data_IF_320766414335
#
_entry.id   IF_320766414335
#
_cell.length_a   1.000
_cell.length_b   1.000
_cell.length_c   1.000
_cell.angle_alpha   90.00
_cell.angle_beta   90.00
_cell.angle_gamma   90.00
#
_symmetry.space_group_name_H-M   'P 1'
#
loop_
_entity.id
_entity.type
_entity.pdbx_description
1 polymer ?
#
# COMPACT_ATOMS: atom_id res chain seq x y z
N UNK A 1 -27.99 -20.81 30.48
CA UNK A 1 -27.30 -22.32 31.55
C UNK A 1 -27.64 -23.62 31.07
N UNK A 2 -26.92 -23.74 30.38
CA UNK A 2 -26.82 -25.42 29.58
C UNK A 2 -26.21 -26.60 30.59
N UNK A 3 -26.82 -27.90 30.73
CA UNK A 3 -26.42 -28.61 32.08
C UNK A 3 -26.18 -30.35 30.73
N UNK A 4 -24.78 -30.82 31.41
CA UNK A 4 -24.40 -32.03 30.69
C UNK A 4 -24.42 -33.15 32.27
N UNK A 5 -24.86 -34.17 31.94
CA UNK A 5 -24.52 -35.65 32.82
C UNK A 5 -23.02 -35.88 32.96
N UNK A 6 -22.39 -35.71 31.46
CA UNK A 6 -20.80 -36.25 31.76
C UNK A 6 -20.09 -35.01 31.02
N UNK A 7 -18.63 -35.06 31.15
CA UNK A 7 -17.53 -34.29 30.72
C UNK A 7 -17.84 -34.67 29.35
N UNK A 8 -17.56 -35.68 28.72
CA UNK A 8 -17.25 -35.51 26.80
C UNK A 8 -18.95 -34.79 26.40
N UNK A 9 -19.13 -35.40 26.74
CA UNK A 9 -20.99 -34.75 26.49
C UNK A 9 -21.33 -32.95 26.34
N UNK A 10 -20.45 -32.59 27.77
CA UNK A 10 -20.16 -31.01 27.59
C UNK A 10 -18.97 -30.77 26.48
N UNK A 11 -17.82 -31.52 25.98
CA UNK A 11 -17.24 -30.91 25.26
C UNK A 11 -17.82 -30.69 23.86
N UNK A 12 -18.16 -32.07 23.37
CA UNK A 12 -18.84 -31.61 22.47
C UNK A 12 -19.99 -30.69 21.93
N UNK A 13 -20.20 -30.73 22.73
CA UNK A 13 -21.44 -28.84 22.90
C UNK A 13 -21.15 -27.59 22.42
N UNK A 14 -19.56 -27.29 22.44
CA UNK A 14 -18.78 -26.37 22.69
C UNK A 14 -18.54 -26.14 21.61
N UNK A 15 -18.40 -26.69 20.18
CA UNK A 15 -18.41 -26.33 18.84
C UNK A 15 -19.29 -25.84 18.48
N UNK A 16 -20.61 -25.74 18.51
CA UNK A 16 -21.84 -25.04 18.43
C UNK A 16 -21.67 -23.58 18.91
N UNK A 17 -21.26 -23.42 20.38
CA UNK A 17 -21.52 -22.36 21.24
C UNK A 17 -20.40 -22.17 22.34
N UNK A 18 -19.60 -20.92 22.37
CA UNK A 18 -18.80 -21.01 23.07
C UNK A 18 -19.58 -20.45 24.57
N UNK A 19 -19.25 -20.39 26.12
CA UNK A 19 -20.00 -20.44 27.10
C UNK A 19 -19.08 -19.23 27.52
N UNK A 20 -20.17 -18.28 28.72
CA UNK A 20 -19.23 -17.22 29.14
C UNK A 20 -18.66 -17.99 30.53
N UNK A 21 -19.01 -18.86 31.01
CA UNK A 21 -18.56 -19.51 32.23
C UNK A 21 -18.63 -20.65 32.03
N UNK A 22 -17.56 -21.67 32.34
CA UNK A 22 -17.86 -23.25 33.02
C UNK A 22 -18.00 -23.63 34.72
N UNK A 23 -19.28 -24.41 34.81
CA UNK A 23 -18.89 -24.63 36.04
C UNK A 23 -18.42 -26.18 36.00
N UNK A 24 -17.90 -26.73 36.64
CA UNK A 24 -18.10 -28.33 36.49
C UNK A 24 -17.66 -28.83 38.20
N UNK A 25 -17.69 -29.95 38.33
CA UNK A 25 -17.03 -30.72 39.68
C UNK A 25 -16.15 -31.40 39.49
N UNK A 26 -15.41 -31.55 40.70
CA UNK A 26 -13.99 -32.13 40.48
C UNK A 26 -14.31 -34.06 40.33
N UNK A 27 -15.43 -34.52 41.13
CA UNK A 27 -15.58 -35.80 40.88
C UNK A 27 -16.72 -36.26 40.10
N UNK A 28 -16.08 -36.75 38.74
CA UNK A 28 -17.55 -37.11 37.58
C UNK A 28 -16.99 -38.07 37.13
N UNK A 29 -17.61 -39.06 36.45
CA UNK A 29 -17.80 -40.39 35.90
C UNK A 29 -16.61 -40.38 34.55
N UNK A 30 -16.41 -41.10 34.41
CA UNK A 30 -15.21 -40.93 32.70
C UNK A 30 -13.65 -40.23 32.58
N UNK A 31 -14.53 -38.65 33.37
CA UNK A 31 -13.67 -37.54 32.63
C UNK A 31 -14.00 -36.71 34.30
N UNK A 32 -12.65 -36.77 34.86
CA UNK A 32 -12.70 -35.81 36.08
C UNK A 32 -12.77 -34.63 35.92
N UNK A 33 -12.52 -33.34 36.68
CA UNK A 33 -13.12 -31.96 36.79
C UNK A 33 -11.60 -31.54 36.01
N UNK A 34 -10.54 -32.10 36.49
CA UNK A 34 -9.47 -31.53 35.70
C UNK A 34 -8.58 -31.68 35.02
N UNK A 35 -9.05 -33.07 34.29
CA UNK A 35 -9.12 -33.54 32.90
C UNK A 35 -9.96 -32.27 32.00
N UNK A 36 -11.13 -32.44 32.14
CA UNK A 36 -12.05 -31.56 31.50
C UNK A 36 -11.48 -30.09 31.37
N UNK A 37 -11.16 -29.31 32.42
CA UNK A 37 -10.45 -28.29 32.57
C UNK A 37 -9.11 -28.30 31.08
N UNK A 38 -8.27 -29.10 31.65
CA UNK A 38 -7.37 -29.31 30.30
C UNK A 38 -7.99 -29.57 28.77
N UNK A 39 -8.91 -30.20 28.65
CA UNK A 39 -8.99 -30.42 27.48
C UNK A 39 -10.25 -28.91 26.99
N UNK A 40 -10.76 -28.30 27.80
CA UNK A 40 -11.40 -27.38 27.94
C UNK A 40 -10.55 -25.95 27.07
N UNK A 41 -9.67 -26.13 27.65
CA UNK A 41 -8.63 -25.31 27.20
C UNK A 41 -7.42 -25.02 26.29
N UNK A 42 -7.41 -26.79 26.14
CA UNK A 42 -7.06 -26.76 24.45
C UNK A 42 -7.72 -26.15 23.08
N UNK A 43 -9.20 -26.24 23.44
CA UNK A 43 -9.38 -25.58 22.67
C UNK A 43 -9.44 -24.20 22.49
N UNK A 44 -9.49 -23.53 21.08
CA UNK A 44 -9.00 -22.15 20.83
C UNK A 44 -9.81 -21.21 21.84
N UNK A 45 -11.21 -21.30 21.47
CA UNK A 45 -12.57 -20.33 21.05
C UNK A 45 -12.06 -20.25 23.53
N UNK A 46 -12.22 -21.22 23.71
CA UNK A 46 -12.23 -21.25 25.24
C UNK A 46 -11.40 -20.95 26.49
N UNK A 47 -9.72 -21.04 25.68
CA UNK A 47 -9.05 -20.22 26.42
C UNK A 47 -8.84 -19.04 27.32
N UNK A 48 -9.61 -18.36 27.55
CA UNK A 48 -9.85 -17.36 28.48
C UNK A 48 -11.34 -17.55 28.66
N UNK A 49 -12.17 -18.41 28.85
CA UNK A 49 -13.46 -18.21 29.15
C UNK A 49 -13.19 -18.88 30.83
N UNK A 50 -13.87 -17.98 31.80
CA UNK A 50 -13.78 -18.29 33.30
C UNK A 50 -14.18 -19.67 33.63
N UNK A 51 -13.40 -20.39 34.49
CA UNK A 51 -13.68 -21.83 34.90
C UNK A 51 -14.24 -22.21 36.27
N UNK A 52 -14.87 -22.32 36.57
CA UNK A 52 -15.15 -22.09 38.45
C UNK A 52 -15.46 -24.11 38.72
N UNK A 53 -14.10 -25.02 39.83
CA UNK A 53 -14.58 -26.26 39.88
C UNK A 53 -15.45 -25.92 41.35
N UNK A 54 -16.20 -27.10 41.27
CA UNK A 54 -16.92 -27.20 42.62
C UNK A 54 -16.49 -28.58 42.92
N UNK A 55 -15.90 -28.42 44.15
CA UNK A 55 -15.27 -29.74 45.31
C UNK A 55 -15.87 -30.15 46.16
N UNK A 56 -16.03 -31.41 47.11
CA UNK A 56 -16.50 -31.56 48.53
C UNK A 56 -15.30 -31.85 48.78
N UNK A 57 -13.74 -31.70 48.81
CA UNK A 57 -12.60 -31.75 49.33
C UNK A 57 -11.59 -30.86 50.03
N UNK A 58 -11.75 -30.27 50.79
CA UNK A 58 -10.56 -29.33 51.38
C UNK A 58 -8.91 -29.28 51.33
N UNK A 59 -8.90 -30.33 50.56
CA UNK A 59 -7.70 -31.05 50.20
C UNK A 59 -6.96 -29.55 49.42
N UNK A 60 -5.94 -28.65 49.95
CA UNK A 60 -4.96 -28.15 49.90
C UNK A 60 -4.27 -28.36 48.31
N UNK A 61 -4.21 -29.44 47.74
CA UNK A 61 -3.40 -30.63 47.13
C UNK A 61 -4.34 -30.09 45.45
N UNK A 62 -5.26 -30.71 45.39
CA UNK A 62 -6.41 -30.42 44.46
C UNK A 62 -7.09 -29.29 44.48
N UNK A 63 -6.47 -28.40 45.13
CA UNK A 63 -7.06 -26.80 44.91
C UNK A 63 -6.13 -26.18 44.24
N UNK A 64 -4.88 -25.97 44.17
CA UNK A 64 -3.39 -26.22 43.20
C UNK A 64 -3.54 -27.12 42.40
N UNK A 65 -3.71 -27.95 42.06
CA UNK A 65 -4.19 -28.87 40.50
C UNK A 65 -4.80 -28.12 39.99
N UNK A 66 -6.17 -28.14 40.21
CA UNK A 66 -7.20 -27.19 39.16
C UNK A 66 -6.73 -25.49 38.85
N UNK A 67 -6.38 -25.05 39.89
CA UNK A 67 -5.55 -23.72 39.16
C UNK A 67 -4.56 -23.83 38.81
N UNK A 68 -3.46 -24.85 38.41
CA UNK A 68 -2.29 -25.29 37.65
C UNK A 68 -3.04 -25.72 36.15
N UNK A 69 -3.85 -26.40 36.27
CA UNK A 69 -4.72 -26.75 35.03
C UNK A 69 -5.61 -25.84 34.41
N UNK A 70 -5.78 -24.68 34.95
CA UNK A 70 -6.16 -23.43 34.13
C UNK A 70 -7.71 -23.20 34.77
N UNK A 71 -8.26 -23.78 35.95
CA UNK A 71 -9.00 -23.10 36.66
C UNK A 71 -9.29 -21.68 36.94
N UNK A 72 -10.29 -21.11 36.95
CA UNK A 72 -10.21 -19.34 37.51
C UNK A 72 -10.77 -19.13 38.91
N UNK A 73 -10.93 -20.47 39.22
CA UNK A 73 -11.87 -19.94 40.78
C UNK A 73 -12.39 -21.28 40.93
N UNK A 74 -12.83 -21.74 42.61
CA UNK A 74 -13.25 -22.90 43.16
C UNK A 74 -14.27 -22.94 43.83
N UNK A 75 -15.07 -24.13 44.43
CA UNK A 75 -16.18 -23.83 45.20
C UNK A 75 -16.25 -24.76 46.51
N UNK A 76 -16.28 -25.02 47.65
CA UNK A 76 -16.18 -26.10 48.41
C UNK A 76 -17.29 -26.51 49.04
N UNK A 77 -18.06 -27.78 48.74
CA UNK A 77 -19.35 -28.18 49.19
C UNK A 77 -19.38 -28.18 50.66
N UNK A 78 -20.31 -28.61 51.56
CA UNK A 78 -21.55 -28.00 50.75
C UNK A 78 -21.65 -26.11 50.31
N UNK A 79 -22.29 -25.57 48.94
CA UNK A 79 -21.90 -24.71 48.56
C UNK A 79 -22.99 -23.91 49.44
N UNK A 80 -22.88 -22.44 49.40
CA UNK A 80 -23.50 -21.85 49.93
C UNK A 80 -23.76 -20.86 48.96
N UNK A 81 -25.26 -20.57 48.56
CA UNK A 81 -26.03 -19.86 47.20
C UNK A 81 -25.24 -18.19 47.42
N UNK A 82 -25.21 -17.98 48.63
CA UNK A 82 -24.76 -16.52 48.04
C UNK A 82 -23.22 -16.23 47.91
N UNK A 83 -22.60 -17.05 48.41
CA UNK A 83 -21.24 -17.39 47.93
C UNK A 83 -21.17 -17.41 46.09
N UNK A 84 -22.12 -18.56 45.80
CA UNK A 84 -22.02 -18.61 44.94
C UNK A 84 -22.32 -17.55 43.45
N UNK A 85 -23.15 -16.90 43.84
CA UNK A 85 -23.87 -15.60 43.66
C UNK A 85 -23.09 -14.52 43.28
N UNK A 86 -22.38 -14.36 44.41
CA UNK A 86 -20.77 -13.38 44.41
C UNK A 86 -20.09 -13.63 43.15
N UNK A 87 -19.20 -15.01 43.43
CA UNK A 87 -17.95 -15.37 42.49
C UNK A 87 -19.02 -16.01 41.04
N UNK A 88 -19.54 -16.44 40.68
CA UNK A 88 -20.46 -16.38 39.60
C UNK A 88 -20.14 -14.99 38.52
N UNK A 89 -21.31 -13.89 39.61
CA UNK A 89 -21.35 -12.61 39.13
C UNK A 89 -19.77 -12.15 38.81
N UNK A 90 -18.53 -12.37 39.82
CA UNK A 90 -17.15 -12.10 38.96
C UNK A 90 -16.87 -12.50 37.82
N UNK A 91 -16.99 -13.59 37.68
CA UNK A 91 -16.33 -14.19 36.57
C UNK A 91 -17.08 -13.90 35.22
N UNK A 92 -18.27 -13.59 35.52
CA UNK A 92 -19.06 -13.83 34.25
C UNK A 92 -18.51 -11.71 33.85
N UNK A 93 -19.01 -10.87 34.82
CA UNK A 93 -18.39 -9.51 34.34
C UNK A 93 -16.71 -9.37 34.29
N UNK A 94 -16.05 -10.57 34.85
CA UNK A 94 -14.64 -10.37 34.10
C UNK A 94 -15.05 -10.76 32.70
N UNK A 95 -15.47 -12.01 32.37
CA UNK A 95 -15.98 -12.21 31.13
C UNK A 95 -16.05 -11.44 30.08
N UNK A 96 -17.32 -10.34 29.75
CA UNK A 96 -17.40 -9.72 29.57
C UNK A 96 -16.66 -8.72 29.53
N UNK A 97 -15.50 -7.96 30.26
CA UNK A 97 -15.06 -7.31 30.21
C UNK A 97 -13.65 -7.63 28.99
N UNK A 98 -12.79 -8.97 29.44
CA UNK A 98 -12.52 -9.44 28.44
C UNK A 98 -12.77 -9.46 26.80
N UNK A 99 -13.95 -9.75 26.75
CA UNK A 99 -14.87 -10.14 25.69
C UNK A 99 -14.97 -8.36 24.83
N UNK A 100 -15.31 -7.19 25.87
CA UNK A 100 -15.30 -6.01 24.87
C UNK A 100 -13.96 -5.54 24.75
N UNK A 101 -12.90 -5.98 25.23
CA UNK A 101 -11.99 -5.09 25.57
C UNK A 101 -11.21 -6.13 24.12
N UNK A 102 -10.91 -7.22 23.55
CA UNK A 102 -11.24 -8.11 22.23
C UNK A 102 -11.79 -7.57 21.14
N UNK A 103 -13.31 -7.38 21.49
CA UNK A 103 -13.67 -6.56 20.23
C UNK A 103 -13.67 -4.90 19.95
N UNK A 104 -13.36 -4.55 20.97
CA UNK A 104 -12.63 -3.29 20.85
C UNK A 104 -11.08 -3.47 20.21
N UNK A 105 -10.03 -4.39 20.60
CA UNK A 105 -9.06 -4.22 19.68
C UNK A 105 -9.09 -4.80 18.00
N UNK A 106 -9.95 -5.36 18.05
CA UNK A 106 -10.35 -5.67 16.59
C UNK A 106 -11.09 -4.42 15.84
N UNK A 107 -11.89 -3.98 16.26
CA UNK A 107 -12.57 -2.49 15.99
C UNK A 107 -11.34 -1.44 15.66
N UNK A 108 -10.20 -1.01 16.69
CA UNK A 108 -9.13 -0.45 16.66
C UNK A 108 -8.01 -0.55 15.47
N UNK A 109 -7.38 -1.62 15.18
CA UNK A 109 -6.88 -2.16 14.42
C UNK A 109 -7.65 -2.41 12.82
N UNK A 110 -8.74 -2.54 13.11
CA UNK A 110 -9.88 -1.92 11.49
C UNK A 110 -9.65 -0.18 11.18
N UNK A 111 -9.55 0.35 12.51
CA UNK A 111 -9.82 1.39 11.88
C UNK A 111 -8.26 2.41 11.38
N UNK A 112 -7.04 1.41 12.18
CA UNK A 112 -5.54 1.98 12.06
C UNK A 112 -5.33 1.76 10.55
N UNK A 113 -5.65 0.91 10.19
CA UNK A 113 -5.83 0.16 8.56
C UNK A 113 -6.38 1.26 7.92
N UNK A 114 -7.80 1.32 7.85
CA UNK A 114 -8.24 2.37 7.30
C UNK A 114 -7.93 3.79 7.15
N UNK A 115 -7.49 4.18 8.32
CA UNK A 115 -6.43 5.68 8.44
C UNK A 115 -5.45 5.96 7.81
N UNK A 116 -4.65 4.50 7.82
CA UNK A 116 -3.63 4.53 7.08
C UNK A 116 -3.15 4.72 6.08
N UNK A 117 -4.61 4.12 5.21
CA UNK A 117 -4.85 4.28 3.46
C UNK A 117 -5.50 5.57 3.17
N UNK A 118 -6.20 6.27 4.07
CA UNK A 118 -6.32 7.41 4.03
C UNK A 118 -5.06 8.84 3.42
N UNK A 119 -4.61 8.35 5.11
CA UNK A 119 -3.28 9.48 5.11
C UNK A 119 -2.85 9.42 3.64
N UNK A 120 -2.26 7.96 3.13
CA UNK A 120 -1.23 7.65 1.91
C UNK A 120 -2.19 8.09 0.71
N UNK A 121 -3.35 8.15 0.40
CA UNK A 121 -4.51 8.47 -0.77
C UNK A 121 -3.45 9.92 -0.63
N UNK A 122 -4.33 10.45 0.53
CA UNK A 122 -4.48 12.26 0.86
C UNK A 122 -2.81 12.60 0.61
N UNK A 123 -2.04 12.05 0.64
CA UNK A 123 -0.41 12.56 0.63
C UNK A 123 -0.35 12.07 -0.51
N UNK A 124 -0.85 11.38 -1.94
CA UNK A 124 -0.49 11.26 -3.16
C UNK A 124 -1.64 12.07 -3.59
N UNK A 125 -2.50 12.18 -3.34
CA UNK A 125 -3.55 13.33 -4.28
C UNK A 125 -2.62 14.98 -4.17
N UNK A 126 -2.23 14.82 -2.64
CA UNK A 126 -1.23 16.24 -2.54
C UNK A 126 0.00 16.24 -3.64
N UNK A 127 0.69 15.86 -3.40
CA UNK A 127 1.85 15.40 -4.49
C UNK A 127 1.57 15.55 -5.70
N UNK A 128 0.72 14.70 -6.49
CA UNK A 128 -0.08 14.97 -7.66
C UNK A 128 -0.64 16.17 -8.26
N UNK A 129 -1.23 17.33 -7.27
CA UNK A 129 -1.62 18.80 -7.58
C UNK A 129 0.03 19.29 -7.51
N UNK A 130 1.08 19.09 -7.03
CA UNK A 130 2.42 19.52 -7.49
C UNK A 130 2.30 19.01 -8.56
N UNK A 131 2.81 18.17 -9.43
CA UNK A 131 2.97 17.06 -10.87
C UNK A 131 2.36 18.27 -11.50
N UNK A 132 0.83 18.40 -11.73
CA UNK A 132 0.18 18.70 -12.26
C UNK A 132 0.42 20.36 -12.69
N UNK A 133 0.23 21.12 -11.68
CA UNK A 133 0.77 22.14 -11.23
C UNK A 133 1.87 22.76 -12.39
N UNK A 134 3.31 21.95 -12.57
CA UNK A 134 4.39 21.84 -13.34
C UNK A 134 3.75 21.71 -14.83
N UNK A 135 2.89 20.52 -14.94
CA UNK A 135 2.42 20.30 -16.43
C UNK A 135 1.38 21.74 -16.61
N UNK A 136 0.97 22.08 -15.77
CA UNK A 136 -0.09 23.00 -16.49
C UNK A 136 0.82 24.67 -17.26
N UNK A 137 2.03 24.68 -16.38
CA UNK A 137 2.87 25.56 -16.84
C UNK A 137 3.16 25.62 -18.00
N UNK A 138 3.48 24.44 -18.57
CA UNK A 138 4.38 23.77 -19.89
C UNK A 138 3.15 23.68 -21.02
N UNK A 139 2.22 23.93 -20.65
CA UNK A 139 0.67 23.90 -21.34
C UNK A 139 0.57 22.33 -22.00
N UNK A 140 0.81 21.35 -21.11
CA UNK A 140 0.41 19.78 -20.86
C UNK A 140 -0.50 19.59 -20.02
N UNK A 141 -1.40 18.62 -20.59
CA UNK A 141 -2.73 17.49 -19.79
C UNK A 141 -2.41 17.07 -18.72
N UNK A 142 -3.03 17.00 -17.47
CA UNK A 142 -2.91 16.07 -16.55
C UNK A 142 -2.68 15.00 -17.12
N UNK A 143 -3.41 14.35 -17.71
CA UNK A 143 -3.56 13.02 -18.21
C UNK A 143 -1.88 11.71 -18.55
N UNK A 144 -0.97 12.92 -19.38
CA UNK A 144 0.29 12.88 -19.86
C UNK A 144 0.77 12.12 -18.57
N UNK A 145 0.71 12.45 -17.12
CA UNK A 145 1.27 12.20 -16.22
C UNK A 145 1.08 10.93 -15.21
N UNK A 146 -0.67 10.64 -16.17
CA UNK A 146 -1.09 9.35 -15.34
C UNK A 146 -0.80 8.26 -16.63
N UNK A 147 -0.93 8.25 -17.65
CA UNK A 147 -0.28 7.83 -18.99
C UNK A 147 1.18 7.18 -18.74
N UNK A 148 2.24 7.84 -18.59
CA UNK A 148 3.37 7.80 -18.12
C UNK A 148 3.81 6.96 -17.05
N UNK A 149 3.09 7.88 -15.91
CA UNK A 149 3.08 6.75 -14.36
C UNK A 149 2.48 4.86 -14.64
N UNK A 150 1.65 4.92 -15.73
CA UNK A 150 1.69 3.22 -15.86
C UNK A 150 2.01 2.53 -16.59
N UNK A 151 2.57 3.45 -18.14
CA UNK A 151 3.49 3.07 -19.15
C UNK A 151 4.90 2.43 -17.99
N UNK A 152 5.42 3.26 -17.42
CA UNK A 152 6.40 2.84 -16.42
C UNK A 152 6.58 2.05 -15.00
N UNK A 153 4.90 1.32 -15.05
CA UNK A 153 4.47 0.41 -14.24
C UNK A 153 4.64 -0.63 -14.87
N UNK A 154 4.47 -0.76 -16.34
CA UNK A 154 4.05 -2.25 -17.13
C UNK A 154 5.83 -2.24 -17.57
N UNK A 155 6.76 -1.80 -17.69
CA UNK A 155 7.78 -1.83 -17.91
C UNK A 155 8.88 -2.40 -16.63
N UNK A 156 8.25 -1.83 -15.40
CA UNK A 156 8.99 -2.47 -14.03
C UNK A 156 8.40 -3.75 -13.99
N UNK A 157 7.15 -4.27 -14.33
CA UNK A 157 6.37 -5.56 -14.56
C UNK A 157 7.12 -6.33 -15.37
N UNK A 158 7.67 -5.86 -16.11
CA UNK A 158 7.80 -6.96 -17.28
C UNK A 158 9.38 -7.21 -17.55
N UNK A 159 10.15 -6.26 -16.04
CA UNK A 159 11.32 -6.64 -15.73
C UNK A 159 11.45 -7.57 -14.44
N UNK A 160 10.36 -7.83 -13.99
CA UNK A 160 10.23 -8.85 -12.97
C UNK A 160 10.20 -8.09 -11.75
N UNK A 161 9.99 -6.67 -11.69
CA UNK A 161 10.53 -6.47 -10.03
C UNK A 161 9.21 -6.49 -9.46
N UNK A 162 9.50 -6.56 -7.95
CA UNK A 162 8.27 -7.11 -6.93
C UNK A 162 7.27 -5.70 -6.71
N UNK A 163 6.19 -6.36 -6.51
CA UNK A 163 4.86 -5.33 -6.41
C UNK A 163 5.19 -3.65 -6.05
N UNK A 164 5.89 -3.90 -4.74
CA UNK A 164 6.09 -2.91 -4.24
C UNK A 164 7.15 -1.82 -4.58
N UNK A 165 8.09 -2.47 -5.60
CA UNK A 165 8.84 -1.50 -6.81
C UNK A 165 8.35 -0.91 -7.29
N UNK A 166 7.48 -1.84 -8.01
CA UNK A 166 6.25 -1.10 -9.56
C UNK A 166 5.44 -0.30 -8.80
N UNK A 167 4.81 -0.70 -7.81
CA UNK A 167 3.80 0.57 -7.12
C UNK A 167 4.82 1.90 -6.74
N UNK A 168 5.74 1.75 -6.18
CA UNK A 168 6.80 2.89 -5.93
C UNK A 168 7.45 3.83 -7.56
N UNK A 169 7.66 3.32 -8.57
CA UNK A 169 7.62 3.59 -9.24
C UNK A 169 6.57 4.43 -10.35
N UNK A 170 5.82 3.74 -10.21
CA UNK A 170 3.67 4.77 -10.76
C UNK A 170 3.58 5.59 -9.90
N UNK A 171 4.31 5.69 -8.58
CA UNK A 171 4.03 6.77 -7.87
C UNK A 171 4.61 8.04 -8.09
N UNK A 172 6.04 7.73 -8.15
CA UNK A 172 7.14 8.84 -8.32
C UNK A 172 7.24 8.92 -9.40
N UNK A 173 6.60 8.58 -10.68
CA UNK A 173 7.31 8.61 -11.85
C UNK A 173 6.08 10.46 -12.15
N UNK A 174 5.29 11.02 -11.93
CA UNK A 174 4.39 12.15 -11.95
C UNK A 174 5.20 13.36 -11.61
N UNK A 175 6.42 12.90 -10.68
CA UNK A 175 7.24 13.89 -10.47
C UNK A 175 8.51 14.39 -10.91
N UNK A 176 8.66 13.64 -12.14
CA UNK A 176 9.76 14.25 -13.13
C UNK A 176 10.29 15.21 -13.55
N UNK A 177 9.12 16.06 -13.56
CA UNK A 177 9.03 17.41 -14.11
C UNK A 177 8.79 18.51 -13.14
N UNK A 178 8.45 18.55 -11.94
CA UNK A 178 8.38 18.95 -11.43
C UNK A 178 9.29 20.66 -11.24
N UNK A 179 10.68 20.42 -11.42
CA UNK A 179 11.42 21.59 -11.58
C UNK A 179 10.98 22.60 -12.38
N UNK A 180 10.22 21.76 -13.57
CA UNK A 180 9.59 23.19 -14.33
C UNK A 180 8.85 23.97 -13.24
N UNK A 181 8.70 24.02 -12.28
CA UNK A 181 7.74 25.37 -11.34
C UNK A 181 8.87 26.49 -11.22
N UNK A 182 10.29 26.21 -11.22
CA UNK A 182 11.05 27.70 -10.99
C UNK A 182 12.06 27.49 -12.52
N UNK A 183 11.33 27.48 -13.30
CA UNK A 183 12.16 27.76 -14.79
C UNK A 183 11.57 28.93 -14.81
N UNK A 184 12.30 30.28 -15.45
CA UNK A 184 11.36 31.39 -16.24
C UNK A 184 10.53 31.44 -17.22
N UNK A 185 9.11 31.90 -16.96
CA UNK A 185 8.38 31.86 -17.86
C UNK A 185 8.59 32.10 -19.51
N UNK A 186 9.40 33.26 -19.51
CA UNK A 186 10.44 33.47 -20.84
C UNK A 186 11.40 32.24 -21.47
N UNK A 187 11.63 31.37 -21.13
CA UNK A 187 12.13 29.95 -21.08
C UNK A 187 11.59 29.44 -21.54
N UNK A 188 10.83 28.66 -20.47
CA UNK A 188 9.66 27.91 -20.47
C UNK A 188 8.78 27.71 -21.80
N UNK A 189 8.12 28.82 -21.44
CA UNK A 189 6.82 29.76 -22.82
C UNK A 189 7.20 29.83 -23.95
N UNK A 190 8.94 29.84 -24.66
CA UNK A 190 8.98 30.57 -25.48
C UNK A 190 9.10 29.35 -27.33
N UNK A 191 8.41 30.49 -27.86
CA UNK A 191 7.85 29.59 -29.41
C UNK A 191 9.24 29.86 -29.82
N UNK A 192 9.36 28.57 -30.73
CA UNK A 192 10.62 28.04 -31.21
C UNK A 192 11.89 27.44 -30.46
N UNK A 193 13.11 27.64 -30.96
CA UNK A 193 14.27 26.82 -30.62
C UNK A 193 14.91 27.85 -29.04
N UNK A 194 15.28 27.48 -28.11
CA UNK A 194 16.04 28.56 -27.03
C UNK A 194 17.13 28.10 -27.97
N UNK A 195 18.34 29.35 -27.50
CA UNK A 195 19.55 29.32 -27.38
C UNK A 195 20.32 28.73 -26.58
N UNK A 196 21.67 28.73 -27.10
CA UNK A 196 22.52 27.66 -25.99
C UNK A 196 22.38 28.10 -24.24
N UNK A 197 22.47 29.60 -24.10
CA UNK A 197 21.85 29.80 -23.18
C UNK A 197 20.49 29.58 -22.17
N UNK A 198 19.71 29.83 -22.84
CA UNK A 198 17.86 29.35 -22.41
C UNK A 198 18.24 27.87 -22.48
N UNK A 199 18.98 27.18 -22.95
CA UNK A 199 18.75 25.55 -23.48
C UNK A 199 19.36 25.06 -21.84
N UNK A 200 20.60 25.98 -21.54
CA UNK A 200 21.30 25.66 -20.05
C UNK A 200 20.41 25.38 -19.22
N UNK A 201 19.47 26.66 -19.03
CA UNK A 201 18.29 27.03 -18.12
C UNK A 201 17.52 26.39 -17.90
N UNK A 202 16.80 25.93 -19.37
CA UNK A 202 15.84 24.57 -19.18
C UNK A 202 15.94 23.33 -19.23
N UNK A 203 17.55 22.92 -19.40
CA UNK A 203 17.99 21.96 -18.53
C UNK A 203 18.07 21.82 -17.12
N UNK A 204 18.06 22.84 -16.43
CA UNK A 204 18.14 23.29 -14.88
C UNK A 204 17.10 22.52 -13.87
N UNK A 205 16.09 22.69 -14.76
CA UNK A 205 14.88 21.98 -14.41
C UNK A 205 14.68 20.71 -13.77
N UNK A 206 15.76 19.31 -14.14
CA UNK A 206 16.07 18.34 -13.67
C UNK A 206 16.82 18.76 -12.05
N UNK A 207 17.86 19.11 -11.78
CA UNK A 207 18.46 19.81 -10.79
C UNK A 207 17.77 20.27 -9.68
N UNK A 208 16.91 21.38 -10.11
CA UNK A 208 15.67 21.86 -9.31
C UNK A 208 14.66 21.19 -8.75
N UNK A 209 13.83 20.38 -9.53
CA UNK A 209 13.42 19.20 -9.55
C UNK A 209 14.03 18.43 -8.35
N UNK A 210 15.03 17.67 -8.25
CA UNK A 210 15.80 16.85 -7.18
C UNK A 210 16.08 18.08 -6.16
N UNK A 211 16.38 19.01 -6.31
CA UNK A 211 16.33 19.93 -5.13
C UNK A 211 15.53 20.09 -4.72
N UNK A 212 14.41 20.46 -5.06
CA UNK A 212 12.71 20.73 -4.25
C UNK A 212 12.46 19.70 -3.45
N UNK A 213 12.97 18.26 -4.20
CA UNK A 213 11.82 17.01 -3.61
C UNK A 213 12.96 16.29 -2.33
N UNK A 214 14.36 16.59 -2.48
CA UNK A 214 15.19 15.79 -1.58
C UNK A 214 15.16 16.56 -0.23
N UNK A 215 14.70 17.05 0.21
CA UNK A 215 14.78 17.31 1.57
C UNK A 215 13.55 16.86 2.59
N UNK A 216 12.76 15.83 1.46
CA UNK A 216 11.63 15.76 2.48
C UNK A 216 11.78 14.06 3.76
N UNK A 217 11.19 13.88 4.19
CA UNK A 217 11.85 12.51 4.59
C UNK A 217 12.11 11.40 4.16
N UNK A 218 13.04 10.70 5.19
CA UNK A 218 13.66 9.26 4.23
C UNK A 218 12.55 8.28 4.13
N UNK A 219 11.59 8.58 5.01
CA UNK A 219 10.66 7.03 5.05
C UNK A 219 9.29 7.73 3.82
N UNK A 220 9.56 8.83 3.44
CA UNK A 220 8.51 9.04 1.97
C UNK A 220 9.31 8.47 0.64
N UNK A 221 9.36 7.31 0.67
CA UNK A 221 10.02 6.68 -0.08
C UNK A 221 9.78 7.36 -1.91
N UNK A 222 8.10 7.56 -2.11
CA UNK A 222 7.61 8.18 -3.13
C UNK A 222 8.33 9.38 -3.68
N UNK A 223 8.68 10.45 -2.92
CA UNK A 223 9.16 11.53 -3.15
C UNK A 223 11.12 11.55 -2.78
N UNK A 224 11.78 10.20 -2.00
CA UNK A 224 13.00 10.32 -2.54
C UNK A 224 13.22 9.50 -3.71
N UNK A 225 12.04 8.66 -4.46
CA UNK A 225 12.43 8.21 -5.65
C UNK A 225 12.12 9.37 -6.81
N UNK A 226 11.50 10.01 -6.30
CA UNK A 226 10.77 11.68 -7.19
C UNK A 226 12.21 12.07 -7.80
N UNK A 227 12.87 12.51 -6.29
CA UNK A 227 13.92 13.13 -6.65
C UNK A 227 14.80 12.70 -7.68
N UNK A 228 15.24 11.42 -7.47
CA UNK A 228 16.20 10.57 -8.21
C UNK A 228 15.62 10.82 -9.99
N UNK A 229 14.44 10.08 -9.99
CA UNK A 229 13.81 10.41 -11.32
C UNK A 229 14.08 11.89 -11.42
N UNK A 230 13.53 13.22 -10.73
CA UNK A 230 13.48 14.36 -11.90
C UNK A 230 14.99 14.73 -11.69
N UNK A 231 15.84 14.44 -11.21
CA UNK A 231 17.59 14.32 -11.67
C UNK A 231 18.13 13.74 -13.03
N UNK A 232 17.66 12.35 -13.30
CA UNK A 232 17.87 11.51 -13.97
C UNK A 232 17.51 11.36 -15.59
N UNK A 233 15.94 11.83 -15.73
CA UNK A 233 14.84 11.51 -16.52
C UNK A 233 15.06 11.63 -17.68
N UNK A 234 16.19 12.91 -18.15
CA UNK A 234 16.86 13.17 -19.01
C UNK A 234 18.16 12.30 -19.39
N UNK A 235 18.36 11.32 -18.69
CA UNK A 235 20.10 11.08 -19.27
C UNK A 235 19.56 10.01 -20.03
N UNK A 236 20.54 9.47 -20.58
CA UNK A 236 20.75 8.88 -22.12
C UNK A 236 21.48 7.91 -21.78
N UNK A 237 21.12 6.41 -22.39
CA UNK A 237 21.99 5.07 -22.15
C UNK A 237 23.46 5.49 -22.59
N UNK A 238 23.77 6.17 -23.76
CA UNK A 238 25.54 6.26 -24.43
C UNK A 238 25.67 7.43 -23.60
N UNK A 239 25.50 8.28 -22.58
CA UNK A 239 26.27 9.63 -21.95
C UNK A 239 25.65 10.33 -22.64
N UNK A 240 25.03 10.65 -23.82
CA UNK A 240 24.84 12.23 -24.23
C UNK A 240 23.61 12.91 -23.58
N UNK A 241 23.37 12.54 -22.61
CA UNK A 241 22.19 13.27 -21.96
C UNK A 241 22.72 14.50 -20.63
N UNK A 242 21.65 14.56 -19.79
CA UNK A 242 22.17 15.37 -18.86
C UNK A 242 21.18 15.51 -17.87
N UNK A 243 21.61 15.84 -16.54
CA UNK A 243 22.52 16.94 -16.50
C UNK A 243 23.80 16.24 -15.59
N UNK A 244 24.21 15.27 -15.81
CA UNK A 244 25.29 14.64 -15.20
C UNK A 244 26.15 13.87 -16.70
N UNK A 245 25.60 13.34 -17.52
CA UNK A 245 26.16 12.89 -18.70
C UNK A 245 26.31 10.90 -18.28
N UNK A 246 25.39 10.42 -17.22
CA UNK A 246 25.67 9.15 -16.78
C UNK A 246 25.18 8.21 -18.04
N UNK A 247 26.17 7.07 -18.02
CA UNK A 247 26.18 6.14 -18.84
C UNK A 247 25.36 4.50 -18.39
N UNK A 248 24.93 3.89 -19.39
CA UNK A 248 24.25 2.78 -19.24
C UNK A 248 23.13 2.10 -17.75
N UNK A 249 23.89 1.87 -17.04
CA UNK A 249 23.27 1.31 -15.74
C UNK A 249 23.95 2.08 -14.56
N UNK A 250 24.74 3.38 -14.81
CA UNK A 250 24.88 4.44 -14.00
C UNK A 250 23.98 5.48 -13.67
N UNK A 251 23.17 5.39 -14.55
CA UNK A 251 21.57 5.72 -15.02
C UNK A 251 21.10 5.15 -14.14
N UNK A 252 20.22 5.89 -12.53
CA UNK A 252 19.54 4.99 -12.19
C UNK A 252 17.88 4.44 -12.52
N UNK A 253 17.52 2.88 -12.22
CA UNK A 253 16.76 1.71 -12.89
C UNK A 253 15.51 2.98 -13.24
N UNK A 254 15.25 3.54 -12.10
CA UNK A 254 13.42 4.29 -12.05
C UNK A 254 13.55 5.35 -13.58
N UNK A 255 14.93 6.23 -13.36
CA UNK A 255 15.21 7.07 -14.55
C UNK A 255 14.71 6.68 -16.26
N UNK A 256 15.63 5.00 -16.08
CA UNK A 256 16.00 4.02 -17.49
C UNK A 256 14.32 3.83 -17.63
N UNK A 257 13.65 3.64 -16.68
CA UNK A 257 11.81 2.72 -17.42
C UNK A 257 11.49 4.28 -17.20
N UNK A 258 11.28 5.24 -16.96
CA UNK A 258 10.44 6.28 -16.90
C UNK A 258 10.97 7.16 -18.10
N UNK A 259 11.96 7.30 -19.36
CA UNK A 259 12.30 7.83 -20.04
C UNK A 259 11.69 7.29 -21.16
N UNK A 260 11.35 5.84 -21.14
CA UNK A 260 10.53 5.26 -22.30
C UNK A 260 9.70 5.38 -21.74
N UNK A 261 8.71 5.29 -21.00
CA UNK A 261 7.53 5.75 -20.61
C UNK A 261 6.99 7.37 -21.04
N UNK A 262 7.87 8.10 -20.75
CA UNK A 262 7.82 9.79 -21.30
C UNK A 262 7.73 10.02 -22.89
N UNK A 263 8.66 9.38 -23.19
CA UNK A 263 8.98 9.71 -24.48
C UNK A 263 7.61 8.94 -25.63
N UNK A 264 7.53 7.65 -25.58
CA UNK A 264 6.35 7.34 -26.06
C UNK A 264 4.96 8.16 -25.86
N UNK A 265 4.82 8.54 -24.54
CA UNK A 265 3.50 9.28 -23.97
C UNK A 265 3.74 10.84 -25.38
N UNK A 266 4.75 11.37 -24.86
CA UNK A 266 5.27 12.40 -25.73
C UNK A 266 5.07 12.41 -27.48
N UNK A 267 5.30 11.46 -28.15
CA UNK A 267 5.16 10.85 -29.29
C UNK A 267 4.09 10.45 -29.99
N UNK A 268 2.93 10.11 -28.95
CA UNK A 268 1.67 9.39 -29.19
C UNK A 268 0.34 10.59 -28.71
N UNK A 269 0.89 11.47 -28.39
CA UNK A 269 0.05 12.67 -27.74
C UNK A 269 -0.07 13.85 -28.95
N UNK A 270 -1.15 14.46 -29.03
CA UNK A 270 -1.21 15.57 -29.80
C UNK A 270 -0.65 16.60 -29.55
N UNK A 271 0.00 17.57 -29.37
CA UNK A 271 0.51 18.86 -29.01
C UNK A 271 -0.13 20.34 -30.06
N UNK A 272 -0.17 21.37 -29.55
CA UNK A 272 -0.70 22.36 -30.78
C UNK A 272 0.11 22.50 -31.46
N UNK A 273 1.73 22.17 -31.70
CA UNK A 273 2.44 22.09 -32.86
C UNK A 273 2.94 20.64 -33.20
N UNK A 274 2.06 19.52 -32.96
CA UNK A 274 2.76 18.39 -33.65
C UNK A 274 1.39 17.37 -33.48
N UNK A 275 1.22 16.92 -34.59
CA UNK A 275 0.59 15.79 -34.61
C UNK A 275 1.04 14.27 -34.12
N UNK A 276 0.09 13.93 -33.39
CA UNK A 276 0.56 12.53 -32.91
C UNK A 276 0.85 11.43 -33.37
N UNK A 277 1.82 10.86 -33.52
CA UNK A 277 2.44 9.95 -33.92
C UNK A 277 1.44 8.41 -33.97
N UNK A 278 1.09 7.53 -35.23
CA UNK A 278 0.83 6.44 -34.70
C UNK A 278 1.71 5.46 -33.80
N UNK A 279 1.03 4.69 -33.47
CA UNK A 279 1.54 3.55 -31.93
C UNK A 279 2.80 2.90 -32.86
N UNK A 280 2.93 2.58 -34.31
CA UNK A 280 3.70 1.62 -34.74
C UNK A 280 5.15 2.57 -35.34
N UNK A 281 4.64 4.02 -35.56
CA UNK A 281 5.80 4.75 -35.99
C UNK A 281 6.65 4.97 -34.50
N UNK A 282 5.69 5.25 -33.75
CA UNK A 282 6.39 5.68 -31.84
C UNK A 282 7.59 4.38 -31.71
N UNK A 283 7.10 3.31 -31.63
CA UNK A 283 7.23 1.91 -31.19
C UNK A 283 8.69 1.67 -32.55
N UNK A 284 8.47 1.73 -33.74
CA UNK A 284 9.72 1.66 -34.49
C UNK A 284 10.72 2.50 -34.64
N UNK A 285 10.37 4.25 -34.14
CA UNK A 285 11.35 5.00 -33.66
C UNK A 285 12.11 4.32 -31.92
N UNK A 286 11.26 4.13 -31.15
CA UNK A 286 12.02 3.87 -29.74
C UNK A 286 12.87 2.80 -29.86
N UNK A 287 12.45 1.56 -30.63
CA UNK A 287 13.36 0.90 -30.92
C UNK A 287 14.27 0.90 -31.77
N UNK A 288 14.80 1.97 -32.46
CA UNK A 288 15.68 2.22 -33.38
C UNK A 288 16.60 2.99 -32.31
N UNK A 289 16.54 3.57 -31.46
CA UNK A 289 16.88 4.27 -29.93
C UNK A 289 17.23 3.29 -29.07
N UNK A 290 17.54 2.08 -29.48
CA UNK A 290 17.81 1.13 -28.08
C UNK A 290 19.56 1.33 -28.15
N UNK A 291 19.85 1.05 -26.83
CA UNK A 291 21.51 1.26 -26.57
C UNK A 291 22.01 2.86 -27.36
N UNK A 292 20.87 3.72 -27.66
CA UNK A 292 21.89 5.34 -27.85
C UNK A 292 20.56 5.41 -26.47
N UNK A 293 19.38 6.16 -27.04
CA UNK A 293 18.83 6.89 -25.86
C UNK A 293 18.29 5.87 -24.38
N UNK A 294 17.79 4.59 -25.00
CA UNK A 294 17.14 4.09 -24.00
C UNK A 294 17.86 2.68 -23.59
N UNK A 295 17.79 2.26 -22.74
CA UNK A 295 18.33 1.17 -21.98
C UNK A 295 17.46 -0.10 -23.25
N UNK A 296 18.40 -0.57 -23.64
CA UNK A 296 17.44 -2.14 -24.23
C UNK A 296 16.50 -2.77 -23.50
N UNK A 297 16.59 -3.08 -22.09
CA UNK A 297 15.81 -4.00 -21.28
C UNK A 297 14.56 -2.95 -21.08
N UNK A 298 14.86 -2.07 -21.38
CA UNK A 298 13.65 -1.18 -20.70
C UNK A 298 12.38 -1.24 -22.01
N UNK A 299 13.29 -0.95 -22.84
CA UNK A 299 12.26 -1.48 -24.51
C UNK A 299 11.86 -2.36 -24.84
N UNK A 300 12.36 -3.72 -24.62
CA UNK A 300 11.90 -4.49 -24.98
C UNK A 300 11.07 -5.13 -23.92
N UNK A 301 10.63 -4.54 -22.56
CA UNK A 301 10.25 -4.48 -21.22
C UNK A 301 8.88 -3.85 -21.84
N UNK A 302 8.75 -2.81 -22.19
CA UNK A 302 7.65 -2.29 -22.52
C UNK A 302 6.88 -2.49 -24.04
N UNK A 303 7.53 -2.78 -24.80
CA UNK A 303 7.05 -3.31 -25.72
C UNK A 303 6.32 -4.46 -25.92
N UNK A 304 6.36 -5.34 -24.79
CA UNK A 304 6.31 -7.02 -24.14
C UNK A 304 4.64 -7.16 -23.80
N UNK A 305 3.95 -5.87 -23.68
CA UNK A 305 2.76 -5.98 -23.44
C UNK A 305 1.79 -4.81 -24.16
N UNK A 306 2.44 -4.87 -25.88
CA UNK A 306 1.31 -3.78 -26.61
C UNK A 306 -0.17 -3.07 -26.63
N UNK A 307 -0.86 -4.54 -26.13
CA UNK A 307 -2.44 -4.38 -25.26
C UNK A 307 -2.20 -3.81 -23.98
N UNK A 308 -1.37 -3.78 -23.78
CA UNK A 308 -1.58 -2.65 -22.27
C UNK A 308 -1.57 -1.28 -22.45
N UNK A 309 -0.18 -1.46 -23.50
CA UNK A 309 -0.03 0.01 -23.64
C UNK A 309 -1.58 0.50 -24.34
N UNK A 310 -1.69 0.26 -24.97
CA UNK A 310 -2.67 0.71 -25.93
C UNK A 310 -4.26 1.18 -25.15
N UNK A 311 -4.49 0.19 -24.14
CA UNK A 311 -5.34 0.07 -23.60
C UNK A 311 -5.15 1.67 -22.34
N UNK A 312 -4.26 1.36 -21.83
CA UNK A 312 -3.99 2.88 -21.30
C UNK A 312 -3.97 4.11 -21.98
N UNK A 313 -3.64 4.43 -23.26
CA UNK A 313 -3.58 5.21 -24.12
C UNK A 313 -4.89 5.74 -24.35
N UNK A 314 -6.21 4.59 -25.00
CA UNK A 314 -7.48 4.61 -25.19
C UNK A 314 -7.64 5.51 -24.14
N UNK A 315 -7.88 4.10 -22.66
CA UNK A 315 -8.50 4.94 -21.40
C UNK A 315 -8.35 6.49 -21.04
N UNK A 316 -7.01 6.76 -21.09
CA UNK A 316 -6.40 8.31 -20.56
C UNK A 316 -6.52 9.67 -21.94
N UNK A 317 -6.87 9.02 -22.93
CA UNK A 317 -6.81 9.96 -24.16
C UNK A 317 -7.01 11.29 -23.69
N UNK A 318 -6.41 12.38 -24.15
CA UNK A 318 -6.47 13.64 -23.80
C UNK A 318 -8.41 14.49 -24.09
N UNK A 319 -9.15 15.00 -23.20
CA UNK A 319 -10.26 15.37 -23.70
C UNK A 319 -9.80 16.75 -24.98
N UNK A 320 -10.67 16.53 -25.71
CA UNK A 320 -10.59 17.11 -27.16
C UNK A 320 -10.96 18.14 -26.72
N UNK A 321 -9.43 19.38 -26.41
CA UNK A 321 -9.90 20.94 -26.42
C UNK A 321 -11.03 21.58 -27.53
N UNK A 322 -12.29 21.60 -27.24
CA UNK A 322 -13.41 22.80 -28.11
C UNK A 322 -12.36 23.80 -27.86
N UNK A 323 -11.39 23.89 -28.98
CA UNK A 323 -11.66 25.59 -29.48
C UNK A 323 -12.53 26.45 -29.48
N UNK A 324 -12.71 26.91 -28.53
CA UNK A 324 -13.97 28.23 -28.88
C UNK A 324 -12.90 29.11 -29.65
N UNK A 325 -13.57 28.66 -31.05
CA UNK A 325 -12.94 29.68 -31.97
C UNK A 325 -14.23 30.96 -31.24
N UNK A 326 -13.21 31.94 -31.43
CA UNK A 326 -13.91 33.60 -31.05
C UNK A 326 -14.81 34.28 -32.20
N UNK A 327 -15.81 34.19 -31.68
CA UNK A 327 -16.79 34.53 -32.29
C UNK A 327 -16.67 36.17 -31.95
N UNK A 328 -15.97 36.42 -32.86
CA UNK A 328 -15.78 38.22 -33.13
C UNK A 328 -17.40 38.48 -33.91
N UNK A 329 -18.02 39.28 -32.87
CA UNK A 329 -19.05 40.38 -33.75
C UNK A 329 -19.16 41.32 -32.88
#
# INVERSE_FOLDING_TARGET
VRRFRNAPEALLALDQVTPDLLCTDYRMPAMDGIELIQAFRALPNCRQVPVCMITSIDDRSVRIEALKAGATDFLVKPVDALEVQVRITNLLTLREQQVMLMDRAKFLEGRVVKKGIEVQKRSKDGYMVLARLAEKRDNETGQHLVRMAKYSRIVAENLSMVEGECRLIENAAPLHDVGKLVIPEAVLLKPGKHTPEEWEVMKSHCMEGYDLLRYVSEDWEEMQLGAVIAKSHHEKWNGSGYPEGLRGKEIPKAARIIAVGDCFDALTSERPYKKAWSFQVAEDYIRSERKKHFDPECVDAFFADRRKILEIHDRYADERIHSKTSQTA
#
